data_IF_128826617722
#
_entry.id   IF_128826617722
#
_cell.length_a   1.000
_cell.length_b   1.000
_cell.length_c   1.000
_cell.angle_alpha   90.00
_cell.angle_beta   90.00
_cell.angle_gamma   90.00
#
_symmetry.space_group_name_H-M   'P 1'
#
loop_
_entity.id
_entity.type
_entity.pdbx_description
1 polymer ?
#
# COMPACT_ATOMS: atom_id res chain seq x y z
N UNK A 1 52.08 13.83 3.70
CA UNK A 1 51.06 14.61 4.44
C UNK A 1 49.53 14.70 3.29
N UNK A 2 48.68 14.34 3.24
CA UNK A 2 47.15 14.44 2.63
C UNK A 2 46.39 12.93 2.68
N UNK A 3 45.56 12.64 3.45
CA UNK A 3 44.43 11.56 3.26
C UNK A 3 43.02 12.91 3.34
N UNK A 4 42.47 13.20 2.42
CA UNK A 4 41.16 13.56 1.85
C UNK A 4 40.10 12.35 2.47
N UNK A 5 39.66 12.94 2.91
CA UNK A 5 38.50 12.20 3.34
C UNK A 5 37.07 13.05 3.32
N UNK A 6 36.61 12.65 2.04
CA UNK A 6 35.71 13.26 1.85
C UNK A 6 34.45 12.44 2.23
N UNK A 7 33.88 14.11 3.53
CA UNK A 7 32.77 14.03 4.06
C UNK A 7 31.32 14.18 3.15
N UNK A 8 31.30 12.81 3.09
CA UNK A 8 29.79 12.76 2.19
C UNK A 8 28.38 13.74 3.39
N UNK A 9 28.26 14.68 2.90
CA UNK A 9 27.48 15.44 3.66
C UNK A 9 25.54 14.50 3.50
N UNK A 10 25.58 14.00 4.50
CA UNK A 10 24.09 13.40 3.99
C UNK A 10 23.19 15.23 4.03
N UNK A 11 22.54 15.01 3.58
CA UNK A 11 21.30 16.31 4.10
C UNK A 11 20.87 15.67 5.26
N UNK A 12 21.02 16.99 5.86
CA UNK A 12 20.35 16.81 7.19
C UNK A 12 18.74 16.43 6.88
N UNK A 13 18.11 15.29 7.25
CA UNK A 13 16.81 14.81 6.72
C UNK A 13 15.80 16.14 7.79
N UNK A 14 15.48 17.14 7.74
CA UNK A 14 14.97 18.51 8.60
C UNK A 14 13.82 17.90 8.98
N UNK A 15 13.78 17.40 10.88
CA UNK A 15 13.38 17.07 11.71
C UNK A 15 11.93 17.81 11.36
N UNK A 16 10.89 17.05 11.81
CA UNK A 16 9.54 17.21 12.19
C UNK A 16 8.67 17.12 12.71
N UNK A 17 7.66 17.41 13.14
CA UNK A 17 6.94 16.61 14.56
C UNK A 17 5.02 16.67 13.66
N UNK A 18 4.62 15.05 14.32
CA UNK A 18 3.39 14.68 13.89
C UNK A 18 2.89 14.71 15.23
N UNK A 19 1.23 15.03 15.49
CA UNK A 19 1.03 14.74 16.57
C UNK A 19 -0.61 14.01 16.07
N UNK A 20 -0.54 12.60 16.32
CA UNK A 20 -1.35 11.65 16.59
C UNK A 20 -2.49 11.87 17.12
N UNK A 21 -3.31 11.48 16.95
CA UNK A 21 -4.89 12.18 17.73
C UNK A 21 -5.52 10.47 17.16
N UNK A 22 -6.12 9.89 18.64
CA UNK A 22 -6.70 8.00 18.30
C UNK A 22 -7.84 8.41 19.13
N UNK A 23 -8.67 8.00 18.21
CA UNK A 23 -9.94 7.83 18.48
C UNK A 23 -11.15 6.24 18.69
N UNK A 24 -11.07 5.78 19.79
CA UNK A 24 -11.17 4.39 20.20
C UNK A 24 -13.08 4.59 20.59
N UNK A 25 -13.55 3.52 19.46
CA UNK A 25 -14.83 3.79 19.36
C UNK A 25 -15.62 3.63 20.83
N UNK A 26 -17.20 4.15 20.41
CA UNK A 26 -17.99 4.30 22.09
C UNK A 26 -19.08 2.94 21.43
N UNK A 27 -18.48 1.74 21.75
CA UNK A 27 -19.10 0.57 22.20
C UNK A 27 -18.66 -0.23 23.30
N UNK A 28 -19.62 -0.97 23.37
CA UNK A 28 -19.40 -2.25 24.53
C UNK A 28 -17.86 -2.80 24.31
N UNK A 29 -17.02 -3.13 24.85
CA UNK A 29 -15.68 -3.73 25.06
C UNK A 29 -14.58 -3.05 24.23
N UNK A 30 -14.53 -2.09 23.67
CA UNK A 30 -13.92 -0.95 22.78
C UNK A 30 -12.74 -0.72 22.97
N UNK A 31 -12.17 -0.58 24.40
CA UNK A 31 -11.42 -0.24 25.15
C UNK A 31 -10.07 -1.15 25.14
N UNK A 32 -9.10 -0.81 25.32
CA UNK A 32 -7.65 -2.27 25.41
C UNK A 32 -6.49 -1.52 26.60
N UNK A 33 -5.66 -2.87 26.87
CA UNK A 33 -5.06 -2.61 28.05
C UNK A 33 -3.75 -3.32 27.27
N UNK A 34 -3.72 -3.33 25.84
CA UNK A 34 -2.31 -3.71 24.93
C UNK A 34 -1.79 -2.65 24.72
N UNK A 35 -0.38 -3.14 24.46
CA UNK A 35 0.53 -1.71 23.85
C UNK A 35 0.28 -1.39 22.67
N UNK A 36 -0.30 -0.35 22.45
CA UNK A 36 -0.12 0.25 20.68
C UNK A 36 0.77 0.76 20.02
N UNK A 37 0.99 0.77 18.65
CA UNK A 37 1.69 0.54 18.04
C UNK A 37 1.66 1.49 16.79
N UNK A 38 2.12 2.33 15.99
CA UNK A 38 2.12 3.09 14.62
C UNK A 38 3.26 3.11 14.11
N UNK A 39 2.96 3.08 12.22
CA UNK A 39 4.05 3.95 11.68
C UNK A 39 3.32 4.78 10.81
N UNK A 40 4.18 5.68 10.31
CA UNK A 40 3.30 6.49 9.47
C UNK A 40 4.03 6.79 8.24
N UNK A 41 3.83 6.83 7.28
CA UNK A 41 4.34 6.35 5.85
C UNK A 41 3.86 7.98 5.23
N UNK A 42 5.40 8.28 4.31
CA UNK A 42 4.87 9.58 3.41
C UNK A 42 6.18 9.30 2.42
N UNK A 43 5.96 10.28 1.55
CA UNK A 43 6.82 10.18 0.23
C UNK A 43 8.37 9.92 0.40
N UNK A 44 8.74 10.49 1.43
CA UNK A 44 10.07 10.33 1.79
C UNK A 44 10.93 9.43 2.43
N UNK A 45 9.96 8.40 3.44
CA UNK A 45 9.79 7.23 3.80
C UNK A 45 9.15 7.17 5.42
N UNK A 46 9.65 6.49 6.09
CA UNK A 46 8.52 6.53 7.36
C UNK A 46 9.09 6.52 9.03
N UNK A 47 8.09 6.55 9.72
CA UNK A 47 8.75 6.61 11.04
C UNK A 47 9.48 5.61 12.01
N UNK A 48 9.78 4.64 10.99
CA UNK A 48 9.98 3.02 12.09
C UNK A 48 8.33 2.88 12.98
N UNK A 49 8.50 2.10 13.59
CA UNK A 49 7.40 1.24 14.21
C UNK A 49 8.00 2.55 15.79
N UNK A 50 6.49 3.00 16.34
CA UNK A 50 6.16 3.98 17.53
C UNK A 50 5.36 3.08 18.36
N UNK A 51 5.62 3.15 19.80
CA UNK A 51 4.48 2.72 20.71
C UNK A 51 4.04 4.11 21.13
N UNK A 52 2.80 3.73 21.13
CA UNK A 52 1.65 5.40 21.58
C UNK A 52 1.74 5.11 22.83
N UNK A 53 2.66 5.73 24.13
CA UNK A 53 2.50 5.64 25.39
C UNK A 53 2.55 7.34 25.86
N UNK A 54 2.05 7.41 26.79
CA UNK A 54 2.04 9.24 27.78
C UNK A 54 1.82 8.45 29.24
N UNK A 55 1.38 9.50 30.18
CA UNK A 55 1.39 9.46 31.85
C UNK A 55 -0.39 8.89 31.62
N UNK A 56 -1.07 9.04 30.94
CA UNK A 56 -3.14 8.94 31.13
C UNK A 56 -3.04 7.14 30.39
N UNK A 57 -4.36 7.01 31.16
CA UNK A 57 -4.85 5.72 30.76
C UNK A 57 -5.43 6.35 29.59
N UNK A 58 -4.94 5.50 28.20
CA UNK A 58 -5.18 5.66 26.91
C UNK A 58 -6.32 4.50 26.64
N UNK A 59 -6.56 4.76 25.09
CA UNK A 59 -7.53 3.69 24.34
C UNK A 59 -8.55 3.09 24.90
N UNK A 60 -9.42 4.02 26.02
CA UNK A 60 -10.46 3.74 26.72
C UNK A 60 -11.63 4.21 25.43
N UNK A 61 -12.81 2.80 25.99
CA UNK A 61 -13.93 3.51 24.89
C UNK A 61 -14.42 4.97 25.12
N UNK A 62 -14.67 5.60 24.06
CA UNK A 62 -15.04 6.59 23.23
C UNK A 62 -14.21 7.95 23.68
N UNK A 63 -12.66 7.11 23.67
CA UNK A 63 -11.50 8.55 24.31
C UNK A 63 -11.06 8.91 23.13
N UNK A 64 -10.43 9.83 22.94
CA UNK A 64 -10.09 10.85 22.43
C UNK A 64 -8.23 10.55 22.73
N UNK A 65 -7.23 10.11 22.55
CA UNK A 65 -6.39 10.45 22.67
C UNK A 65 -5.07 11.01 21.88
N UNK A 66 -4.16 11.68 22.89
CA UNK A 66 -2.57 12.61 21.67
C UNK A 66 -1.96 12.05 22.30
N UNK A 67 -0.65 11.46 20.95
CA UNK A 67 0.74 11.70 21.16
C UNK A 67 0.92 12.38 19.87
N UNK A 68 2.80 12.91 20.57
CA UNK A 68 3.33 13.18 19.76
C UNK A 68 4.83 12.22 19.49
N UNK A 69 5.15 12.28 17.92
CA UNK A 69 6.45 12.04 17.02
C UNK A 69 7.16 12.82 16.83
N UNK A 70 8.40 12.86 17.32
CA UNK A 70 9.42 13.72 16.51
C UNK A 70 9.86 12.42 15.34
N UNK A 71 9.97 12.89 13.87
CA UNK A 71 10.80 12.42 13.01
C UNK A 71 10.95 12.90 12.25
N UNK A 72 11.84 12.37 10.62
CA UNK A 72 12.48 13.52 9.69
C UNK A 72 10.67 13.81 9.34
N UNK A 73 10.95 14.66 8.09
CA UNK A 73 9.59 15.47 7.16
C UNK A 73 9.60 13.95 6.13
N UNK A 74 8.65 14.03 6.15
CA UNK A 74 8.02 12.59 4.96
C UNK A 74 7.51 13.10 4.04
N UNK A 75 7.58 14.68 4.18
CA UNK A 75 6.53 14.99 2.88
C UNK A 75 4.83 14.55 2.60
N UNK A 76 4.48 14.37 1.64
CA UNK A 76 2.72 13.77 2.05
C UNK A 76 2.49 12.63 2.42
N UNK A 77 1.89 12.45 3.44
CA UNK A 77 1.14 10.92 4.49
C UNK A 77 0.61 10.42 3.40
N UNK A 78 0.69 9.23 3.07
CA UNK A 78 0.19 7.71 2.51
C UNK A 78 -1.19 7.03 3.23
N UNK A 79 0.19 6.57 4.18
CA UNK A 79 -0.50 5.52 4.90
C UNK A 79 -0.02 5.75 6.35
N UNK A 80 -1.01 4.46 7.21
CA UNK A 80 -0.06 4.42 8.52
C UNK A 80 -0.89 3.02 8.55
N UNK A 81 0.65 2.28 9.45
CA UNK A 81 0.05 1.01 10.09
C UNK A 81 -0.56 1.12 11.65
N UNK A 82 -1.15 0.42 12.23
CA UNK A 82 -1.45 0.36 13.00
C UNK A 82 -2.13 -0.58 14.00
N UNK A 83 -1.44 -0.72 15.26
CA UNK A 83 -1.51 -2.67 15.61
C UNK A 83 -1.63 -2.54 17.17
N UNK A 84 -1.79 -3.51 18.03
CA UNK A 84 -1.05 -3.61 19.14
C UNK A 84 -0.29 -5.16 19.38
N UNK A 85 0.08 -5.11 20.36
CA UNK A 85 0.27 -6.53 20.70
C UNK A 85 -0.14 -7.87 21.40
N UNK A 86 -1.65 -7.30 21.71
CA UNK A 86 -2.42 -8.68 21.80
C UNK A 86 -2.34 -9.04 23.42
N UNK A 87 -1.63 -8.34 24.15
CA UNK A 87 -1.27 -8.43 25.93
C UNK A 87 -2.15 -8.20 26.47
N UNK A 88 -2.55 -8.40 27.69
CA UNK A 88 -3.49 -7.76 28.50
C UNK A 88 -4.63 -8.73 28.66
N UNK A 89 -6.26 -8.20 29.58
CA UNK A 89 -6.79 -8.83 29.91
C UNK A 89 -8.18 -8.95 28.74
N UNK A 90 -8.27 -7.74 28.32
CA UNK A 90 -9.10 -6.68 27.59
C UNK A 90 -8.04 -6.35 26.26
N UNK A 91 -7.82 -7.45 25.34
CA UNK A 91 -6.64 -7.21 24.58
C UNK A 91 -7.17 -6.93 23.07
N UNK A 92 -8.57 -6.94 22.92
CA UNK A 92 -9.40 -6.64 21.23
C UNK A 92 -9.90 -4.78 21.70
N UNK A 93 -9.46 -4.21 20.31
CA UNK A 93 -9.45 -2.81 20.68
C UNK A 93 -10.31 -2.64 19.36
N UNK A 94 -11.91 -1.57 19.65
CA UNK A 94 -12.43 -1.12 18.56
C UNK A 94 -11.82 0.35 18.15
N UNK A 95 -11.26 0.77 17.19
CA UNK A 95 -10.30 2.14 16.69
C UNK A 95 -11.64 2.46 15.65
N UNK A 96 -12.07 3.52 16.26
CA UNK A 96 -12.36 4.59 15.06
C UNK A 96 -11.72 5.00 13.96
N UNK A 97 -10.68 5.98 14.30
CA UNK A 97 -10.06 6.62 13.60
C UNK A 97 -9.31 7.37 14.27
N UNK A 98 -7.85 7.49 13.62
CA UNK A 98 -6.67 8.22 13.54
C UNK A 98 -6.80 9.29 12.68
N UNK A 99 -6.11 10.29 13.41
CA UNK A 99 -5.81 11.71 12.88
C UNK A 99 -4.58 11.95 13.13
N UNK A 100 -3.86 12.34 12.11
CA UNK A 100 -2.34 12.61 11.98
C UNK A 100 -1.99 14.02 11.71
N UNK A 101 -1.43 15.25 12.28
CA UNK A 101 -1.34 16.38 12.17
C UNK A 101 0.38 16.74 11.54
N UNK A 102 0.42 17.01 10.80
CA UNK A 102 1.98 17.52 10.22
C UNK A 102 2.08 18.89 10.74
N UNK A 103 2.74 18.89 11.48
CA UNK A 103 3.11 20.07 11.96
C UNK A 103 3.72 21.07 11.21
N UNK A 104 5.59 20.85 10.95
CA UNK A 104 5.92 21.53 9.72
C UNK A 104 5.44 21.89 8.81
N UNK A 105 4.54 21.10 8.24
CA UNK A 105 3.77 21.22 6.58
C UNK A 105 2.54 21.89 6.94
N UNK A 106 1.79 21.96 7.94
CA UNK A 106 0.32 22.49 8.20
C UNK A 106 -0.47 21.30 7.21
N UNK A 107 -0.15 20.29 7.56
CA UNK A 107 -1.24 19.49 6.68
C UNK A 107 -2.09 18.41 7.84
N UNK A 108 -3.55 18.33 7.55
CA UNK A 108 -3.68 17.47 8.51
C UNK A 108 -4.68 16.16 7.73
N UNK A 109 -4.53 14.97 8.26
CA UNK A 109 -4.28 13.63 7.51
C UNK A 109 -5.34 12.84 8.12
N UNK A 110 -6.89 12.23 8.04
CA UNK A 110 -7.70 11.26 8.40
C UNK A 110 -7.45 10.31 7.71
N UNK A 111 -7.62 8.81 9.15
CA UNK A 111 -7.63 7.71 8.28
C UNK A 111 -8.72 6.96 9.57
N UNK A 112 -9.65 7.07 9.17
CA UNK A 112 -10.93 6.47 9.39
C UNK A 112 -10.59 4.60 9.10
N UNK A 113 -11.18 4.00 10.69
CA UNK A 113 -11.42 2.27 10.10
C UNK A 113 -12.68 1.88 10.63
N UNK A 114 -13.35 2.08 11.96
CA UNK A 114 -14.12 1.62 12.60
C UNK A 114 -14.41 0.37 12.71
N UNK A 115 -13.43 -0.31 12.89
CA UNK A 115 -13.34 -1.65 13.31
C UNK A 115 -12.27 -2.52 14.15
N UNK A 116 -13.08 -3.87 14.28
CA UNK A 116 -12.19 -4.36 15.92
C UNK A 116 -10.56 -4.71 15.40
N UNK A 117 -9.86 -4.09 15.86
CA UNK A 117 -8.47 -5.16 16.08
C UNK A 117 -8.44 -6.34 16.97
N UNK A 118 -8.63 -7.01 16.66
CA UNK A 118 -8.72 -8.42 17.85
C UNK A 118 -8.60 -9.68 17.28
N UNK A 119 -8.68 -10.95 17.85
CA UNK A 119 -7.99 -11.90 17.15
C UNK A 119 -9.54 -12.81 17.18
N UNK A 120 -10.26 -12.16 17.98
CA UNK A 120 -11.82 -13.38 18.46
C UNK A 120 -12.91 -11.99 17.90
N UNK A 121 -12.39 -10.76 17.32
CA UNK A 121 -13.73 -10.14 16.67
C UNK A 121 -13.57 -9.89 15.13
N UNK A 122 -14.19 -9.63 14.52
CA UNK A 122 -14.18 -9.04 12.82
C UNK A 122 -13.66 -10.20 12.30
N UNK A 123 -12.49 -9.30 11.77
CA UNK A 123 -11.49 -10.30 10.85
C UNK A 123 -10.29 -11.14 11.82
N UNK A 124 -10.37 -11.22 13.02
CA UNK A 124 -9.18 -11.45 13.77
C UNK A 124 -7.66 -11.06 13.33
N UNK A 125 -7.43 -9.82 13.17
CA UNK A 125 -6.38 -9.34 13.13
C UNK A 125 -6.07 -8.22 13.81
N UNK A 126 -5.09 -8.34 14.80
CA UNK A 126 -4.26 -6.94 15.35
C UNK A 126 -3.67 -5.73 14.97
N UNK A 127 -3.57 -5.74 13.91
CA UNK A 127 -2.96 -5.12 12.77
C UNK A 127 -2.96 -4.65 11.43
N UNK A 128 -3.02 -2.90 11.58
CA UNK A 128 -4.15 -3.00 9.94
C UNK A 128 -2.94 -1.86 9.00
N UNK A 129 -2.93 -1.88 7.98
CA UNK A 129 -2.08 -0.84 6.62
C UNK A 129 -3.66 0.24 6.94
N UNK A 130 -3.49 1.41 7.06
CA UNK A 130 -4.68 2.58 6.71
C UNK A 130 -4.75 3.37 5.75
N UNK A 131 -4.91 3.70 5.01
CA UNK A 131 -4.68 5.09 4.17
C UNK A 131 -5.54 6.30 4.35
N UNK A 132 -4.80 7.22 3.95
CA UNK A 132 -5.37 8.54 4.12
C UNK A 132 -6.76 8.93 3.55
N UNK A 133 -7.72 9.20 3.96
CA UNK A 133 -9.34 9.67 3.86
C UNK A 133 -10.36 7.91 3.96
N UNK A 134 -9.21 6.89 4.55
CA UNK A 134 -10.36 6.02 4.62
C UNK A 134 -10.30 5.23 3.91
N UNK A 135 -9.71 5.12 2.78
CA UNK A 135 -9.49 3.67 1.70
C UNK A 135 -8.93 3.07 2.57
N UNK A 136 -9.99 1.70 3.35
CA UNK A 136 -9.51 0.77 3.01
C UNK A 136 -9.11 0.18 2.01
N UNK A 137 -8.04 -0.84 2.29
CA UNK A 137 -7.59 -1.74 1.21
C UNK A 137 -8.69 -2.57 0.65
N UNK A 138 -10.17 -1.79 0.54
CA UNK A 138 -10.85 -2.59 -0.49
C UNK A 138 -9.88 -2.63 -2.08
N UNK A 139 -9.16 -4.16 -2.08
CA UNK A 139 -8.21 -4.31 -3.10
C UNK A 139 -9.86 -4.51 -4.19
N UNK A 140 -9.78 -3.86 -5.36
CA UNK A 140 -10.28 -3.96 -6.64
C UNK A 140 -9.34 -5.42 -7.40
N UNK A 141 -10.24 -6.34 -7.31
CA UNK A 141 -9.83 -7.37 -8.03
C UNK A 141 -9.58 -6.92 -9.70
N UNK A 142 -8.96 -7.25 -10.55
CA UNK A 142 -8.52 -7.27 -11.90
C UNK A 142 -8.14 -8.28 -12.53
N UNK A 143 -8.72 -9.12 -13.46
CA UNK A 143 -8.38 -9.80 -14.29
C UNK A 143 -7.57 -9.42 -15.62
N UNK A 144 -6.68 -10.29 -15.77
CA UNK A 144 -5.73 -9.66 -16.68
C UNK A 144 -5.63 -10.61 -17.79
N UNK A 145 -6.02 -10.48 -18.87
CA UNK A 145 -5.65 -11.34 -19.66
C UNK A 145 -4.50 -11.05 -20.78
N UNK A 146 -3.66 -12.12 -20.97
CA UNK A 146 -2.46 -11.47 -21.54
C UNK A 146 -2.07 -12.59 -22.68
N UNK A 147 -2.24 -12.09 -24.14
CA UNK A 147 -2.05 -12.78 -25.48
C UNK A 147 -0.85 -12.84 -25.82
N UNK A 148 -0.14 -13.88 -26.18
CA UNK A 148 1.48 -14.11 -26.63
C UNK A 148 0.79 -14.56 -27.85
N UNK A 149 1.39 -13.68 -29.02
CA UNK A 149 0.84 -13.97 -30.35
C UNK A 149 1.26 -15.21 -30.49
N UNK A 150 0.86 -15.67 -32.11
CA UNK A 150 0.86 -16.76 -32.91
C UNK A 150 2.30 -16.64 -33.89
N UNK A 151 3.11 -16.58 -33.78
CA UNK A 151 4.30 -16.47 -34.65
C UNK A 151 5.61 -16.66 -33.76
N UNK A 152 6.35 -17.46 -35.20
CA UNK A 152 7.28 -18.38 -34.50
C UNK A 152 8.51 -17.51 -33.82
N UNK A 153 8.87 -17.99 -32.66
CA UNK A 153 9.18 -17.51 -31.43
C UNK A 153 8.86 -16.19 -30.87
N UNK A 154 7.61 -16.53 -30.71
CA UNK A 154 6.69 -15.71 -29.89
C UNK A 154 6.45 -15.87 -28.55
N UNK A 155 6.80 -17.14 -27.81
CA UNK A 155 6.83 -17.26 -26.33
C UNK A 155 8.00 -17.09 -25.63
N UNK A 156 7.77 -17.25 -24.52
CA UNK A 156 9.32 -16.63 -23.72
C UNK A 156 8.99 -17.51 -22.41
N UNK A 157 10.27 -17.53 -21.39
CA UNK A 157 10.55 -18.40 -20.48
C UNK A 157 10.79 -17.29 -19.03
N UNK A 158 10.80 -15.76 -19.89
CA UNK A 158 11.63 -15.02 -18.85
C UNK A 158 10.35 -14.50 -17.76
N UNK A 159 10.70 -13.94 -16.79
CA UNK A 159 10.27 -13.49 -15.94
C UNK A 159 9.00 -12.17 -16.46
N UNK A 160 7.75 -12.38 -16.70
CA UNK A 160 6.85 -11.35 -17.09
C UNK A 160 6.45 -10.72 -15.93
N UNK A 161 6.14 -9.36 -16.36
CA UNK A 161 5.72 -8.14 -14.93
C UNK A 161 4.55 -7.53 -15.16
N UNK A 162 4.17 -6.93 -14.57
CA UNK A 162 3.01 -5.37 -15.53
C UNK A 162 3.10 -4.38 -14.50
N UNK A 163 3.12 -3.26 -14.63
CA UNK A 163 2.50 -2.03 -13.91
C UNK A 163 1.50 -1.10 -14.35
N UNK A 164 0.56 -0.87 -13.55
CA UNK A 164 -0.78 -0.56 -13.54
C UNK A 164 -0.98 0.95 -13.07
N UNK A 165 -1.30 1.86 -13.95
CA UNK A 165 -1.30 3.10 -13.61
C UNK A 165 -2.50 3.74 -13.13
N UNK A 166 -3.00 4.54 -12.37
CA UNK A 166 -4.11 5.27 -11.71
C UNK A 166 -4.26 6.75 -12.66
N UNK A 167 -5.64 7.11 -12.78
CA UNK A 167 -5.90 7.98 -13.67
C UNK A 167 -6.31 9.57 -12.84
N UNK A 168 -5.46 9.10 -11.18
CA UNK A 168 -5.25 10.62 -10.78
C UNK A 168 -3.70 11.15 -10.46
N UNK A 169 -2.84 10.18 -10.67
CA UNK A 169 -1.66 10.96 -10.59
C UNK A 169 -0.51 9.92 -10.77
N UNK A 170 0.66 10.49 -10.51
CA UNK A 170 1.98 9.92 -10.87
C UNK A 170 2.12 8.82 -10.32
N UNK A 171 1.51 7.61 -9.20
CA UNK A 171 1.78 6.49 -8.44
C UNK A 171 1.00 5.39 -9.14
N UNK A 172 1.88 4.20 -9.01
CA UNK A 172 1.64 3.05 -9.95
C UNK A 172 1.84 1.89 -8.97
N UNK A 173 1.12 0.75 -9.44
CA UNK A 173 1.28 -0.42 -8.64
C UNK A 173 2.66 -1.09 -8.51
N UNK A 174 3.94 -0.32 -8.66
CA UNK A 174 4.97 -1.31 -8.77
C UNK A 174 5.16 -2.50 -9.36
N UNK A 175 6.08 -2.94 -9.83
CA UNK A 175 6.41 -4.52 -10.70
C UNK A 175 5.31 -5.19 -10.17
N UNK A 176 4.07 -6.33 -11.14
CA UNK A 176 3.66 -7.21 -10.18
C UNK A 176 4.19 -8.33 -11.42
N UNK A 177 4.28 -9.16 -10.56
CA UNK A 177 5.25 -10.14 -11.45
C UNK A 177 4.30 -11.48 -11.82
N UNK A 178 4.05 -11.85 -13.14
CA UNK A 178 3.06 -12.84 -13.35
C UNK A 178 3.43 -14.01 -13.21
N UNK A 179 3.24 -14.65 -12.09
CA UNK A 179 3.76 -15.81 -11.70
C UNK A 179 2.56 -17.11 -11.85
N UNK A 180 3.34 -17.99 -12.10
CA UNK A 180 2.66 -18.99 -12.88
C UNK A 180 2.18 -19.09 -14.50
N UNK A 181 2.24 -17.70 -15.12
CA UNK A 181 2.05 -17.83 -16.30
C UNK A 181 3.05 -18.46 -17.26
N UNK A 182 2.44 -19.49 -18.64
CA UNK A 182 3.24 -19.68 -19.52
C UNK A 182 3.87 -19.37 -20.40
N UNK A 183 3.47 -18.20 -21.06
CA UNK A 183 3.74 -17.37 -22.09
C UNK A 183 4.29 -18.03 -23.46
N UNK A 184 3.47 -19.11 -23.42
CA UNK A 184 3.89 -19.66 -25.02
C UNK A 184 3.54 -19.46 -26.47
N UNK A 185 3.22 -19.40 -27.25
CA UNK A 185 3.25 -19.02 -28.77
C UNK A 185 1.70 -19.84 -28.87
N UNK A 186 0.78 -18.56 -28.97
CA UNK A 186 -0.51 -18.84 -29.29
C UNK A 186 -1.58 -19.21 -28.52
N UNK A 187 -0.63 -19.04 -27.09
CA UNK A 187 -1.22 -18.55 -25.96
C UNK A 187 -2.44 -17.51 -25.44
N UNK A 188 -3.17 -17.77 -24.44
CA UNK A 188 -3.41 -16.70 -23.72
C UNK A 188 -3.84 -17.16 -21.98
N UNK A 189 -3.01 -16.52 -21.48
CA UNK A 189 -2.71 -16.40 -19.52
C UNK A 189 -3.63 -15.29 -19.07
N UNK A 190 -4.30 -15.89 -18.04
CA UNK A 190 -5.27 -15.05 -17.37
C UNK A 190 -4.38 -15.11 -15.89
N UNK A 191 -4.83 -13.60 -14.89
CA UNK A 191 -4.22 -13.61 -13.73
C UNK A 191 -5.55 -12.64 -13.28
N UNK A 192 -5.56 -13.06 -11.79
CA UNK A 192 -6.05 -12.32 -10.92
C UNK A 192 -5.12 -11.46 -9.95
N UNK A 193 -5.59 -9.59 -9.85
CA UNK A 193 -4.56 -9.20 -9.65
C UNK A 193 -5.04 -7.91 -8.28
N UNK A 194 -5.57 -8.11 -7.02
CA UNK A 194 -5.25 -7.57 -6.17
C UNK A 194 -4.83 -6.26 -6.47
N UNK A 195 -5.51 -4.62 -6.76
CA UNK A 195 -5.30 -3.52 -6.30
C UNK A 195 -5.81 -2.76 -5.27
N UNK A 196 -5.14 -1.75 -4.46
CA UNK A 196 -5.99 -1.07 -3.64
C UNK A 196 -6.76 -0.08 -4.63
N UNK A 197 -7.92 0.39 -4.14
CA UNK A 197 -8.60 1.16 -4.58
C UNK A 197 -7.90 2.76 -5.00
N UNK A 198 -7.51 3.06 -4.11
CA UNK A 198 -6.91 4.49 -4.41
C UNK A 198 -6.03 4.68 -6.38
N UNK A 199 -5.79 3.42 -6.76
CA UNK A 199 -5.19 3.19 -7.67
C UNK A 199 -6.65 3.33 -9.39
N UNK A 200 -7.48 3.24 -8.58
CA UNK A 200 -8.86 3.38 -9.81
C UNK A 200 -9.65 5.09 -9.93
N UNK A 201 -10.15 5.30 -10.77
CA UNK A 201 -10.40 4.14 -12.07
C UNK A 201 -8.08 4.60 -12.93
N UNK A 202 -8.34 3.32 -13.49
CA UNK A 202 -6.82 2.84 -13.99
C UNK A 202 -7.15 3.70 -15.13
N UNK A 203 -5.48 4.44 -15.92
CA UNK A 203 -5.61 4.67 -16.58
C UNK A 203 -4.91 4.16 -18.02
N UNK A 204 -3.61 3.61 -17.79
CA UNK A 204 -3.52 2.98 -18.66
C UNK A 204 -2.37 1.64 -17.40
N UNK A 205 -2.11 0.44 -18.53
CA UNK A 205 -1.09 -0.61 -17.96
C UNK A 205 0.09 -0.82 -18.75
N UNK A 206 1.42 -1.16 -18.56
CA UNK A 206 2.56 -1.49 -18.74
C UNK A 206 2.83 -3.12 -18.53
N UNK A 207 3.60 -3.45 -19.96
CA UNK A 207 3.41 -4.80 -19.59
C UNK A 207 5.22 -5.15 -20.25
N UNK A 208 6.11 -5.84 -19.34
CA UNK A 208 7.78 -6.15 -19.80
C UNK A 208 7.91 -7.39 -19.39
N UNK A 209 9.04 -8.06 -19.78
CA UNK A 209 10.01 -8.74 -19.19
C UNK A 209 11.51 -9.02 -18.64
N UNK A 210 11.71 -9.81 -18.07
CA UNK A 210 13.03 -10.10 -17.35
C UNK A 210 14.59 -9.93 -18.09
N UNK A 211 14.10 -9.79 -19.28
CA UNK A 211 14.72 -10.40 -20.19
C UNK A 211 16.45 -11.36 -20.00
N UNK A 212 15.63 -12.64 -18.97
CA UNK A 212 16.73 -13.83 -18.42
C UNK A 212 16.34 -15.32 -18.98
N UNK A 213 17.14 -15.97 -19.30
CA UNK A 213 16.67 -17.16 -19.98
C UNK A 213 16.71 -17.33 -21.03
N UNK A 214 16.81 -18.55 -21.91
CA UNK A 214 16.55 -18.99 -23.15
C UNK A 214 15.55 -18.27 -23.99
N UNK A 215 15.18 -18.37 -24.88
CA UNK A 215 14.51 -17.36 -25.65
C UNK A 215 14.08 -15.99 -25.07
N UNK A 216 14.78 -14.82 -25.27
CA UNK A 216 14.74 -13.79 -24.21
C UNK A 216 13.68 -12.71 -24.77
N UNK A 217 13.02 -12.62 -26.18
CA UNK A 217 12.13 -12.17 -26.70
C UNK A 217 10.92 -12.82 -26.40
N UNK A 218 9.62 -11.72 -26.74
CA UNK A 218 8.67 -12.08 -26.22
C UNK A 218 7.63 -11.12 -27.15
N UNK A 219 6.92 -12.16 -27.67
CA UNK A 219 5.79 -11.41 -28.69
C UNK A 219 4.01 -11.09 -28.08
N UNK A 220 3.75 -9.84 -27.48
CA UNK A 220 2.65 -10.03 -26.79
C UNK A 220 1.69 -9.57 -27.11
N UNK A 221 0.88 -9.95 -27.69
CA UNK A 221 -0.26 -9.41 -28.48
C UNK A 221 -1.01 -8.28 -28.15
N UNK A 222 -1.69 -8.44 -26.73
CA UNK A 222 -2.56 -7.82 -26.69
C UNK A 222 -2.41 -8.19 -24.94
N UNK A 223 -2.62 -7.24 -24.37
CA UNK A 223 -3.22 -7.38 -22.78
C UNK A 223 -4.77 -6.10 -22.21
N UNK A 224 -5.58 -7.41 -21.99
CA UNK A 224 -6.76 -6.91 -21.55
C UNK A 224 -7.26 -6.92 -19.91
N UNK A 225 -6.98 -5.70 -19.30
CA UNK A 225 -8.21 -5.47 -17.70
C UNK A 225 -9.50 -5.68 -17.87
N UNK A 226 -10.51 -6.69 -17.41
CA UNK A 226 -11.26 -6.24 -17.05
C UNK A 226 -11.38 -6.55 -15.21
N UNK A 227 -12.19 -5.34 -14.90
CA UNK A 227 -12.35 -5.68 -12.85
C UNK A 227 -13.71 -5.96 -13.15
N UNK A 228 -13.99 -6.26 -11.59
CA UNK A 228 -15.44 -6.86 -11.05
C UNK A 228 -16.45 -5.98 -11.06
N UNK A 229 -16.15 -4.72 -10.98
CA UNK A 229 -17.39 -3.46 -10.94
C UNK A 229 -17.59 -2.36 -11.93
N UNK A 230 -18.20 -2.76 -12.72
CA UNK A 230 -18.58 -1.83 -13.86
C UNK A 230 -18.99 -0.40 -13.94
N UNK A 231 -19.06 -0.07 -12.50
CA UNK A 231 -19.05 1.40 -11.79
C UNK A 231 -17.39 2.50 -11.61
N UNK A 232 -16.82 1.67 -11.34
CA UNK A 232 -15.52 2.16 -11.30
C UNK A 232 -14.29 1.75 -12.20
N UNK A 233 -14.98 1.32 -13.20
CA UNK A 233 -14.12 0.71 -14.45
C UNK A 233 -14.42 0.85 -15.78
N UNK A 234 -13.25 1.37 -16.83
CA UNK A 234 -13.77 1.61 -18.01
C UNK A 234 -12.99 0.80 -18.52
N UNK A 235 -13.20 -0.90 -19.09
CA UNK A 235 -12.20 -1.21 -19.81
C UNK A 235 -11.88 -0.62 -21.04
N UNK A 236 -10.47 -0.98 -20.81
CA UNK A 236 -9.19 -0.66 -22.35
C UNK A 236 -8.95 -2.00 -22.50
N UNK A 237 -8.35 -1.83 -24.17
CA UNK A 237 -7.13 -2.71 -24.02
C UNK A 237 -6.07 -2.23 -24.52
N UNK A 238 -4.62 -2.65 -24.30
CA UNK A 238 -3.89 -1.83 -24.83
C UNK A 238 -2.97 -2.84 -25.62
N UNK A 239 -2.95 -2.81 -27.17
CA UNK A 239 -2.21 -3.58 -27.65
C UNK A 239 -0.58 -3.34 -27.63
N UNK A 240 0.08 -4.15 -27.68
CA UNK A 240 1.74 -3.95 -27.65
C UNK A 240 1.84 -2.93 -28.08
N UNK A 241 2.97 -2.15 -28.09
CA UNK A 241 3.71 -1.13 -29.34
C UNK A 241 5.52 -1.87 -29.34
N UNK A 242 5.88 -2.40 -28.39
CA UNK A 242 7.01 -2.41 -28.51
C UNK A 242 7.64 -4.33 -29.19
N UNK A 243 7.98 -4.24 -30.22
CA UNK A 243 8.45 -5.59 -30.42
C UNK A 243 10.09 -5.32 -29.90
N UNK A 244 10.57 -6.27 -29.08
CA UNK A 244 12.29 -6.18 -28.80
C UNK A 244 12.52 -7.80 -29.34
#
# INVERSE_FOLDING_TARGET
MIKNRIRWMNPLMKGNKYEVKVYTGDVIGAGTDADVFINIFGEYGDTGERRLENEKDNFEKGAEDKFTLDAPDLGQLMKINVGHNNKGASAGWFLSKIVVEDIGNKRKYDFPLNRWLALDEDDGKIQRDILVGGAETTAISYIITVFTGDVRGAGTKSKIYLVMYGARGNKNSGKIFLEGGVFDRGRTDIFNIELAVLLSPLSRVSIGHGNVGVNRGWYCEKVREAGEDPALIQPFSLTCKYKL
#
